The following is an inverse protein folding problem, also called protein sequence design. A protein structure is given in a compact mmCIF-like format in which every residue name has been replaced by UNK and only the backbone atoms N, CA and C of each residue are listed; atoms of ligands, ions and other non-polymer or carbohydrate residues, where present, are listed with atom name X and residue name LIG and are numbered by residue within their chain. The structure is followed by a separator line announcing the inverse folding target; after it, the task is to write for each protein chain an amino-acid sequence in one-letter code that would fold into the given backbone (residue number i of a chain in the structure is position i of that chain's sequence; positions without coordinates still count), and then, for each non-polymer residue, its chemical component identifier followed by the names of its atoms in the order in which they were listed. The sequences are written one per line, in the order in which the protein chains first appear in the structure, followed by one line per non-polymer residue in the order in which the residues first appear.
data_IF_543091287692
#
_entry.id   IF_543091287692
#
_cell.length_a   1.000
_cell.length_b   1.000
_cell.length_c   1.000
_cell.angle_alpha   90.00
_cell.angle_beta   90.00
_cell.angle_gamma   90.00
#
_symmetry.space_group_name_H-M   'P 1'
#
loop_
_entity.id
_entity.type
_entity.pdbx_description
1 polymer ?
#
# COMPACT_ATOMS: atom_id res chain seq x y z
N UNK A 1 -1.46 -10.70 17.25
CA UNK A 1 0.00 -10.46 16.69
C UNK A 1 -0.14 -9.24 15.49
N UNK A 2 0.11 -8.03 15.08
CA UNK A 2 0.47 -7.50 14.29
C UNK A 2 1.62 -7.99 12.98
N UNK A 3 1.32 -8.08 11.73
CA UNK A 3 2.62 -8.32 10.96
C UNK A 3 2.32 -7.71 9.65
N UNK A 4 3.01 -6.74 9.08
CA UNK A 4 3.05 -5.99 7.92
C UNK A 4 3.46 -6.23 6.35
N UNK A 5 3.28 -6.19 5.20
CA UNK A 5 3.80 -6.08 4.06
C UNK A 5 4.00 -4.68 3.26
N UNK A 6 4.81 -4.47 2.53
CA UNK A 6 4.92 -2.68 1.86
C UNK A 6 5.18 -3.07 0.93
N UNK A 7 5.07 -2.87 0.11
CA UNK A 7 4.83 -2.60 -1.58
C UNK A 7 5.15 -1.39 -2.00
N UNK A 8 5.32 -1.20 -3.20
CA UNK A 8 5.72 0.21 -3.77
C UNK A 8 5.41 0.07 -5.37
N UNK A 9 4.52 0.85 -5.60
CA UNK A 9 4.20 1.20 -7.12
C UNK A 9 4.25 2.50 -7.89
N UNK A 10 4.75 2.58 -9.46
CA UNK A 10 4.74 3.86 -9.76
C UNK A 10 3.43 4.18 -10.72
N UNK A 11 2.96 5.48 -10.09
CA UNK A 11 2.18 6.26 -10.71
C UNK A 11 1.96 7.86 -11.03
N UNK A 12 1.32 8.42 -11.92
CA UNK A 12 0.92 9.49 -12.05
C UNK A 12 -0.29 9.54 -11.57
N UNK A 13 -0.64 11.00 -11.07
CA UNK A 13 -1.85 11.78 -10.64
C UNK A 13 -1.83 13.57 -10.73
N UNK A 14 -3.01 13.94 -10.29
CA UNK A 14 -2.99 15.57 -10.38
C UNK A 14 -4.12 15.79 -8.76
N UNK A 15 -3.88 16.42 -8.34
CA UNK A 15 -5.13 17.21 -7.02
C UNK A 15 -6.15 18.19 -7.65
N UNK A 16 -7.17 17.92 -8.21
CA UNK A 16 -7.94 18.61 -9.06
C UNK A 16 -8.40 20.11 -8.10
N UNK A 17 -8.76 19.87 -6.74
CA UNK A 17 -9.41 21.07 -5.97
C UNK A 17 -8.41 21.91 -5.31
N UNK A 18 -7.22 22.13 -5.39
CA UNK A 18 -6.17 23.22 -4.73
C UNK A 18 -6.25 24.31 -6.02
N UNK A 19 -5.70 25.13 -5.48
CA UNK A 19 -6.31 26.70 -6.17
C UNK A 19 -4.94 26.53 -7.42
N UNK A 20 -5.55 27.56 -8.64
CA UNK A 20 -5.05 27.43 -9.95
C UNK A 20 -3.69 27.18 -10.02
N UNK A 21 -2.85 27.94 -9.41
CA UNK A 21 -1.26 27.87 -9.20
C UNK A 21 -0.54 27.18 -8.61
N UNK A 22 -1.43 26.23 -7.46
CA UNK A 22 -0.90 25.07 -6.92
C UNK A 22 -0.07 24.02 -7.55
N UNK A 23 1.21 23.61 -7.14
CA UNK A 23 1.75 22.86 -7.66
C UNK A 23 1.41 21.37 -8.19
N UNK A 24 0.64 20.99 -7.70
CA UNK A 24 0.12 19.75 -7.28
C UNK A 24 -1.67 19.73 -7.82
N UNK A 25 -1.84 20.29 -8.75
CA UNK A 25 -3.05 20.79 -9.87
C UNK A 25 -2.05 20.25 -11.00
N UNK A 26 -1.07 20.39 -11.74
CA UNK A 26 -0.33 19.78 -12.57
C UNK A 26 -0.46 18.13 -12.78
N UNK A 27 -0.46 17.60 -13.60
CA UNK A 27 -0.15 15.68 -13.62
C UNK A 27 1.25 16.16 -13.45
N UNK A 28 1.68 15.02 -12.17
CA UNK A 28 3.23 14.51 -12.03
C UNK A 28 2.63 13.60 -11.74
N UNK A 29 3.79 12.67 -10.83
CA UNK A 29 3.70 11.63 -10.09
C UNK A 29 5.01 11.22 -9.48
N UNK A 30 4.74 10.06 -8.41
CA UNK A 30 5.23 9.55 -7.41
C UNK A 30 5.86 8.19 -7.51
N UNK A 31 6.29 7.75 -6.43
CA UNK A 31 6.86 6.07 -6.40
C UNK A 31 5.95 6.26 -4.94
N UNK A 32 4.94 5.60 -5.37
CA UNK A 32 3.89 5.52 -3.58
C UNK A 32 4.38 4.34 -2.88
N UNK A 33 4.90 4.33 -1.92
CA UNK A 33 4.31 3.68 -0.33
C UNK A 33 3.63 3.09 -0.25
N UNK A 34 3.23 2.11 0.19
CA UNK A 34 1.68 1.16 0.62
C UNK A 34 2.10 0.14 1.69
N UNK A 35 2.13 0.43 2.56
CA UNK A 35 1.84 -0.63 3.94
C UNK A 35 0.87 -1.38 4.31
N UNK A 36 0.95 -2.72 3.95
CA UNK A 36 -0.42 -3.24 4.76
C UNK A 36 -0.27 -3.75 5.95
N UNK A 37 -1.09 -3.81 6.76
CA UNK A 37 -0.83 -4.45 8.18
C UNK A 37 -2.57 -5.43 8.15
N UNK A 38 -1.95 -6.28 8.95
CA UNK A 38 -2.90 -7.58 9.53
C UNK A 38 -2.44 -7.91 10.81
N UNK A 39 -3.37 -7.88 11.31
CA UNK A 39 -3.80 -8.65 12.77
C UNK A 39 -4.20 -9.48 12.97
N UNK A 40 -3.92 -10.42 13.99
CA UNK A 40 -4.89 -11.74 14.12
C UNK A 40 -4.05 -13.23 15.14
N UNK A 41 -4.53 -13.50 15.45
CA UNK A 41 -3.56 -14.98 16.37
C UNK A 41 -2.59 -15.62 15.26
N UNK A 42 -1.66 -15.84 16.12
CA UNK A 42 -0.37 -17.06 15.51
C UNK A 42 -1.37 -18.35 15.65
N UNK A 43 -1.60 -19.00 14.41
CA UNK A 43 -1.57 -20.28 13.94
C UNK A 43 -1.31 -20.85 13.89
N UNK A 44 -1.60 -22.34 14.90
CA UNK A 44 -0.95 -23.28 15.50
C UNK A 44 -0.24 -23.99 15.26
N UNK A 45 -0.96 -24.39 13.73
CA UNK A 45 0.19 -25.03 12.54
C UNK A 45 1.15 -24.87 11.86
N UNK A 46 0.82 -23.47 11.16
CA UNK A 46 1.60 -22.69 10.55
C UNK A 46 2.73 -22.15 11.17
N UNK A 47 2.28 -21.21 12.58
CA UNK A 47 3.32 -20.47 12.94
C UNK A 47 3.67 -19.31 13.20
N UNK A 48 2.17 -18.56 11.80
CA UNK A 48 2.31 -16.69 11.52
C UNK A 48 0.46 -16.51 11.20
N UNK A 49 0.54 -14.94 11.39
CA UNK A 49 -0.88 -14.38 11.18
C UNK A 49 -1.11 -14.57 9.72
N UNK A 50 -0.60 -14.17 8.96
CA UNK A 50 -0.77 -15.10 7.58
C UNK A 50 0.72 -15.09 6.92
N UNK A 51 0.43 -15.66 5.48
CA UNK A 51 1.24 -16.00 4.62
C UNK A 51 1.21 -14.56 3.55
N UNK A 52 2.60 -13.99 3.65
CA UNK A 52 3.27 -12.97 2.63
C UNK A 52 2.91 -12.97 1.57
N UNK A 53 2.85 -14.05 1.00
CA UNK A 53 2.44 -14.40 -0.58
C UNK A 53 1.02 -14.35 -0.72
N UNK A 54 0.30 -14.69 -0.26
CA UNK A 54 -1.67 -14.52 0.10
C UNK A 54 -1.60 -12.72 0.39
N UNK A 55 -0.91 -12.16 0.68
CA UNK A 55 -1.17 -10.57 1.37
C UNK A 55 -0.89 -10.07 -0.29
N UNK A 56 0.54 -10.63 -0.42
CA UNK A 56 0.69 -10.52 -2.01
C UNK A 56 0.21 -10.25 -3.25
N UNK A 57 -0.79 -11.30 -3.18
CA UNK A 57 -1.77 -11.97 -4.51
C UNK A 57 -2.69 -11.24 -3.96
N UNK A 58 -3.61 -10.83 -2.81
CA UNK A 58 -4.82 -10.47 -2.63
C UNK A 58 -4.45 -8.42 -2.90
N UNK A 59 -3.25 -8.09 -3.14
CA UNK A 59 -2.82 -6.69 -3.42
C UNK A 59 -1.48 -6.77 -4.49
N UNK A 60 -1.98 -6.98 -5.64
CA UNK A 60 -1.28 -6.94 -6.67
C UNK A 60 -1.53 -5.42 -7.98
N UNK A 61 -0.95 -4.68 -7.47
CA UNK A 61 -0.90 -3.21 -7.73
C UNK A 61 -0.49 -3.29 -9.31
#
# INVERSE_FOLDING_TARGET
MEIFKEITFEAAHLLPNVPEDHKCRRLHGHSFHIRLFVDGPIDKETGWVQDFADIKNAFNP
#
